data_IF_327139885897
#
_entry.id   IF_327139885897
#
_cell.length_a   1.000
_cell.length_b   1.000
_cell.length_c   1.000
_cell.angle_alpha   90.00
_cell.angle_beta   90.00
_cell.angle_gamma   90.00
#
_symmetry.space_group_name_H-M   'P 1'
#
loop_
_entity.id
_entity.type
_entity.pdbx_description
1 polymer ?
#
# COMPACT_ATOMS: atom_id res chain seq x y z
N UNK A 1 -33.83 44.94 33.01
CA UNK A 1 -33.72 43.46 32.68
C UNK A 1 -32.88 43.54 30.81
N UNK A 2 -31.84 42.80 31.09
CA UNK A 2 -30.28 43.43 29.90
C UNK A 2 -30.88 42.17 29.24
N UNK A 3 -30.77 42.63 27.75
CA UNK A 3 -31.00 41.86 26.59
C UNK A 3 -29.71 40.99 26.47
N UNK A 4 -30.19 39.58 26.29
CA UNK A 4 -28.70 38.94 25.72
C UNK A 4 -29.19 38.65 24.06
N UNK A 5 -28.71 39.23 22.96
CA UNK A 5 -28.43 38.66 21.73
C UNK A 5 -27.48 38.24 21.65
N UNK A 6 -27.48 36.70 20.97
CA UNK A 6 -26.51 35.87 21.03
C UNK A 6 -26.28 36.53 19.60
N UNK A 7 -25.21 36.42 19.03
CA UNK A 7 -24.95 36.95 17.67
C UNK A 7 -24.50 35.40 17.32
N UNK A 8 -25.02 34.36 16.69
CA UNK A 8 -24.55 33.79 16.13
C UNK A 8 -23.72 33.83 14.85
N UNK A 9 -22.56 33.59 14.74
CA UNK A 9 -21.41 33.73 14.17
C UNK A 9 -21.39 32.44 12.83
N UNK A 10 -21.82 32.84 11.96
CA UNK A 10 -21.52 31.58 10.50
C UNK A 10 -20.80 30.58 10.60
N UNK A 11 -20.38 29.73 11.24
CA UNK A 11 -19.58 28.36 10.92
C UNK A 11 -18.86 28.71 9.52
N UNK A 12 -17.82 29.16 9.64
CA UNK A 12 -17.05 28.68 8.40
C UNK A 12 -16.71 27.61 7.58
N UNK A 13 -17.47 27.86 6.55
CA UNK A 13 -17.84 26.47 5.79
C UNK A 13 -16.90 26.46 4.19
N UNK A 14 -15.84 25.40 5.05
CA UNK A 14 -14.51 24.81 4.88
C UNK A 14 -14.95 24.38 3.36
N UNK A 15 -14.93 24.52 2.06
CA UNK A 15 -15.32 24.49 0.82
C UNK A 15 -14.85 22.76 0.75
N UNK A 16 -15.67 22.14 0.99
CA UNK A 16 -15.19 20.25 1.14
C UNK A 16 -14.86 20.13 -0.20
N UNK A 17 -12.96 19.08 -0.12
CA UNK A 17 -12.60 19.38 -1.37
C UNK A 17 -13.72 17.80 -2.15
N UNK A 18 -13.99 17.72 -3.50
CA UNK A 18 -14.68 17.26 -3.98
C UNK A 18 -13.96 16.10 -4.71
N UNK A 19 -12.98 15.53 -3.70
CA UNK A 19 -12.41 13.97 -4.52
C UNK A 19 -13.67 13.43 -4.42
N UNK A 20 -13.57 12.76 -5.13
CA UNK A 20 -14.64 11.12 -5.06
C UNK A 20 -13.87 10.52 -4.33
N UNK A 21 -14.91 10.11 -2.79
CA UNK A 21 -14.52 8.73 -1.96
C UNK A 21 -14.39 8.19 -2.62
N UNK A 22 -13.45 7.24 -3.37
CA UNK A 22 -12.73 5.77 -3.87
C UNK A 22 -12.27 5.57 -3.15
N UNK A 23 -13.14 5.25 -1.66
CA UNK A 23 -12.72 4.64 -0.47
C UNK A 23 -13.09 3.22 -1.00
N UNK A 24 -12.02 2.80 -2.09
CA UNK A 24 -12.19 1.04 -1.98
C UNK A 24 -11.85 0.23 -0.39
N UNK A 25 -13.35 -0.14 -0.45
CA UNK A 25 -12.85 -0.79 0.97
C UNK A 25 -11.83 -1.84 1.03
N UNK A 26 -11.35 -1.39 2.70
CA UNK A 26 -9.96 -2.35 3.09
C UNK A 26 -10.24 -3.53 3.05
N UNK A 27 -11.45 -3.90 3.29
CA UNK A 27 -11.73 -5.78 2.56
C UNK A 27 -10.91 -6.30 1.34
N UNK A 28 -12.05 -4.92 0.48
CA UNK A 28 -11.32 -5.42 -1.13
C UNK A 28 -9.90 -5.29 -1.49
N UNK A 29 -9.35 -4.39 -0.91
CA UNK A 29 -8.09 -3.38 -0.99
C UNK A 29 -7.03 -4.86 -0.19
N UNK A 30 -7.53 -5.46 0.68
CA UNK A 30 -6.47 -6.20 1.41
C UNK A 30 -6.83 -8.28 0.67
N UNK A 31 -8.47 -8.17 0.12
CA UNK A 31 -8.04 -9.42 -0.85
C UNK A 31 -7.45 -9.58 -2.10
N UNK A 32 -7.83 -8.11 -2.68
CA UNK A 32 -6.29 -8.26 -3.91
C UNK A 32 -4.91 -8.28 -3.58
N UNK A 33 -4.69 -7.45 -2.45
CA UNK A 33 -3.64 -7.94 -2.28
C UNK A 33 -3.08 -9.00 -1.98
N UNK A 34 -3.65 -10.36 -0.99
CA UNK A 34 -3.59 -11.55 -1.02
C UNK A 34 -3.45 -11.90 -2.26
N UNK A 35 -4.71 -11.93 -3.29
CA UNK A 35 -4.58 -12.47 -4.61
C UNK A 35 -3.27 -12.00 -4.93
N UNK A 36 -2.66 -10.99 -5.31
CA UNK A 36 -1.48 -10.99 -5.69
C UNK A 36 -0.37 -11.55 -5.44
N UNK A 37 -0.39 -11.43 -3.47
CA UNK A 37 1.01 -12.48 -3.10
C UNK A 37 0.88 -13.53 -3.47
N UNK A 38 -0.40 -14.32 -3.32
CA UNK A 38 -0.28 -15.58 -3.77
C UNK A 38 -0.06 -16.49 -4.82
N UNK A 39 -0.44 -15.45 -6.18
CA UNK A 39 -0.55 -15.86 -7.40
C UNK A 39 1.27 -15.45 -7.55
N UNK A 40 2.04 -14.76 -7.41
CA UNK A 40 3.28 -14.76 -7.54
C UNK A 40 4.28 -15.32 -6.22
N UNK A 41 3.43 -15.83 -4.95
CA UNK A 41 4.74 -16.36 -3.84
C UNK A 41 5.62 -17.40 -4.59
N UNK A 42 5.62 -18.02 -5.53
CA UNK A 42 6.46 -19.16 -6.04
C UNK A 42 7.14 -18.37 -6.77
N UNK A 43 7.42 -17.12 -7.43
CA UNK A 43 8.50 -16.67 -7.85
C UNK A 43 9.16 -15.71 -6.77
N UNK A 44 8.93 -15.70 -5.61
CA UNK A 44 9.79 -14.75 -4.34
C UNK A 44 10.89 -15.97 -4.32
N UNK A 45 12.04 -15.82 -4.30
CA UNK A 45 13.24 -16.76 -4.14
C UNK A 45 13.09 -16.81 -3.00
N UNK A 46 12.59 -15.70 -1.94
CA UNK A 46 12.85 -15.56 -0.47
C UNK A 46 11.91 -16.18 0.22
N UNK A 47 10.89 -16.50 -0.14
CA UNK A 47 9.66 -16.98 -0.05
C UNK A 47 9.26 -18.64 -0.69
N UNK A 48 9.99 -18.82 -1.69
CA UNK A 48 9.93 -20.06 -1.95
C UNK A 48 11.77 -20.13 -2.52
N UNK A 49 12.40 -21.16 -1.71
CA UNK A 49 13.80 -21.26 -1.58
C UNK A 49 14.26 -21.97 -3.14
N UNK A 50 15.31 -20.90 -4.06
CA UNK A 50 15.88 -21.38 -4.98
C UNK A 50 16.65 -22.54 -5.01
N UNK A 51 16.88 -23.32 -5.77
CA UNK A 51 18.20 -24.25 -5.99
C UNK A 51 19.56 -23.34 -5.63
N UNK A 52 20.70 -23.80 -5.11
CA UNK A 52 22.09 -23.07 -4.80
C UNK A 52 22.59 -22.80 -6.07
N UNK A 53 22.23 -23.07 -6.85
CA UNK A 53 22.93 -23.06 -8.80
C UNK A 53 22.09 -22.16 -9.39
N UNK A 54 21.11 -21.43 -8.95
CA UNK A 54 19.75 -20.41 -9.26
C UNK A 54 20.17 -19.53 -8.37
N UNK A 55 20.67 -19.36 -7.22
CA UNK A 55 21.07 -18.32 -6.31
C UNK A 55 22.32 -17.63 -6.72
N UNK A 56 22.49 -16.25 -7.10
CA UNK A 56 23.53 -15.62 -7.41
C UNK A 56 24.48 -15.03 -6.48
N UNK A 57 23.72 -15.03 -4.78
CA UNK A 57 25.33 -15.16 -3.72
C UNK A 57 25.54 -16.52 -3.56
N UNK A 58 25.21 -17.43 -3.87
CA UNK A 58 25.69 -18.74 -3.75
C UNK A 58 27.00 -18.88 -5.19
N UNK A 59 27.89 -19.07 -4.37
CA UNK A 59 29.18 -19.28 -5.36
C UNK A 59 28.90 -20.32 -6.44
N UNK A 60 28.92 -20.20 -7.30
CA UNK A 60 28.83 -20.36 -9.08
C UNK A 60 30.33 -20.29 -8.95
N UNK A 61 31.54 -21.44 -9.19
CA UNK A 61 32.02 -21.64 -9.51
C UNK A 61 32.77 -20.76 -10.81
N UNK A 62 32.40 -20.67 -12.22
CA UNK A 62 32.72 -19.40 -12.79
C UNK A 62 31.16 -18.37 -13.17
N UNK A 63 31.38 -17.51 -13.63
CA UNK A 63 30.62 -16.24 -13.98
C UNK A 63 30.45 -15.20 -12.77
N UNK A 64 31.24 -14.61 -12.02
CA UNK A 64 31.03 -13.56 -11.78
C UNK A 64 32.58 -12.99 -12.69
N UNK A 65 31.16 -11.91 -14.07
CA UNK A 65 32.09 -11.18 -14.52
C UNK A 65 31.73 -9.68 -13.89
N UNK A 66 32.22 -9.03 -12.79
CA UNK A 66 32.33 -7.18 -12.91
C UNK A 66 32.07 -6.64 -13.62
N UNK A 67 30.83 -6.20 -14.32
CA UNK A 67 30.99 -4.60 -14.99
C UNK A 67 30.89 -3.44 -14.60
#
# INVERSE_FOLDING_TARGET
GNGNTASSEPRGEEPARNQPQQGRAVSKAAADLMAYCEAHAKEDPLLTPVPASENPFREKKFFCVIL
#
